data_IF_071137414132
#
_entry.id   IF_071137414132
#
_cell.length_a   1.000
_cell.length_b   1.000
_cell.length_c   1.000
_cell.angle_alpha   90.00
_cell.angle_beta   90.00
_cell.angle_gamma   90.00
#
_symmetry.space_group_name_H-M   'P 1'
#
loop_
_entity.id
_entity.type
_entity.pdbx_description
1 polymer ?
#
# COMPACT_ATOMS: atom_id res chain seq x y z
N UNK A 1 14.90 9.41 -11.33
CA UNK A 1 14.45 10.22 -10.05
C UNK A 1 12.91 8.99 -10.00
N UNK A 2 12.76 8.68 -8.81
CA UNK A 2 11.46 7.61 -8.16
C UNK A 2 10.71 8.38 -6.96
N UNK A 3 9.69 8.65 -7.49
CA UNK A 3 8.52 8.87 -6.77
C UNK A 3 7.07 8.02 -6.07
N UNK A 4 7.42 8.20 -4.47
CA UNK A 4 6.27 8.07 -4.22
C UNK A 4 4.78 8.56 -3.50
N UNK A 5 4.00 7.95 -4.27
CA UNK A 5 2.93 9.33 -4.03
C UNK A 5 1.52 8.43 -2.95
N UNK A 6 0.76 8.57 -1.39
CA UNK A 6 0.39 8.50 -0.97
C UNK A 6 -0.52 9.35 -0.31
N UNK A 7 -1.82 8.67 -0.31
CA UNK A 7 -3.00 9.71 0.61
C UNK A 7 -3.26 8.89 1.93
N UNK A 8 -3.57 9.64 2.64
CA UNK A 8 -3.77 9.35 3.99
C UNK A 8 -4.73 10.58 4.82
N UNK A 9 -5.37 9.87 5.72
CA UNK A 9 -6.17 10.67 6.59
C UNK A 9 -6.08 9.17 8.11
N UNK A 10 -5.85 9.96 9.13
CA UNK A 10 -5.68 9.24 10.63
C UNK A 10 -4.93 7.74 10.38
N UNK A 11 -3.62 7.79 9.98
CA UNK A 11 -2.97 6.91 9.73
C UNK A 11 -1.32 6.62 11.10
N UNK A 12 -1.50 7.14 12.01
CA UNK A 12 -0.82 7.61 13.36
C UNK A 12 0.01 5.84 13.60
N UNK A 13 -0.81 5.25 13.07
CA UNK A 13 -0.49 4.05 13.70
C UNK A 13 0.64 2.69 12.76
N UNK A 14 -0.22 3.13 11.13
CA UNK A 14 0.98 2.46 10.19
C UNK A 14 2.39 3.59 9.88
N UNK A 15 2.17 4.67 9.32
CA UNK A 15 2.52 5.71 9.24
C UNK A 15 4.53 5.32 9.88
N UNK A 16 4.65 5.15 10.88
CA UNK A 16 6.28 5.30 11.62
C UNK A 16 6.50 3.76 10.72
N UNK A 17 6.09 2.78 10.57
CA UNK A 17 6.29 1.31 10.29
C UNK A 17 6.59 2.03 8.69
N UNK A 18 5.51 2.37 7.41
CA UNK A 18 5.36 2.75 6.44
C UNK A 18 6.76 3.58 6.11
N UNK A 19 6.87 5.11 6.93
CA UNK A 19 8.06 5.87 6.70
C UNK A 19 9.28 5.08 6.53
N UNK A 20 9.39 4.18 7.72
CA UNK A 20 11.13 3.85 7.91
C UNK A 20 10.76 2.56 6.72
N UNK A 21 10.07 1.97 5.70
CA UNK A 21 10.52 1.42 5.03
C UNK A 21 10.84 1.70 3.59
N UNK A 22 9.67 2.83 3.57
CA UNK A 22 9.96 3.64 1.79
C UNK A 22 10.69 4.48 1.79
N UNK A 23 11.16 5.23 2.77
CA UNK A 23 11.78 6.37 2.86
C UNK A 23 12.98 6.15 2.16
N UNK A 24 14.11 4.76 2.44
CA UNK A 24 15.59 4.99 1.84
C UNK A 24 15.13 4.09 -0.06
N UNK A 25 13.85 3.98 0.11
CA UNK A 25 13.41 3.27 -1.21
C UNK A 25 13.61 4.83 -2.30
N UNK A 26 12.97 5.54 -2.09
CA UNK A 26 12.36 6.82 -2.89
C UNK A 26 12.99 8.14 -2.57
N UNK A 27 13.26 8.62 -3.82
CA UNK A 27 13.98 9.90 -4.01
C UNK A 27 12.89 11.47 -3.24
N UNK A 28 12.11 10.98 -3.61
CA UNK A 28 10.76 12.15 -3.36
C UNK A 28 9.44 11.34 -3.17
N UNK A 29 8.90 11.36 -1.76
CA UNK A 29 7.50 11.05 -1.40
C UNK A 29 6.50 12.24 -1.64
N UNK A 30 5.05 11.89 -1.96
CA UNK A 30 3.93 12.97 -1.81
C UNK A 30 3.14 13.13 -0.98
N UNK A 31 2.61 13.37 0.11
CA UNK A 31 1.90 12.62 0.98
C UNK A 31 0.31 13.85 0.50
N UNK A 32 -1.12 13.31 0.22
CA UNK A 32 -2.06 13.64 0.18
C UNK A 32 -2.68 13.59 0.81
N UNK A 33 -3.06 14.36 2.43
CA UNK A 33 -3.92 14.88 3.24
C UNK A 33 -5.00 14.79 3.29
N UNK A 34 -6.07 13.83 3.80
CA UNK A 34 -7.64 13.87 3.87
C UNK A 34 -7.58 14.45 5.15
N UNK A 35 -7.21 15.88 5.59
CA UNK A 35 -7.74 16.31 6.79
C UNK A 35 -7.33 15.37 8.12
N UNK A 36 -6.44 15.06 7.79
CA UNK A 36 -5.92 14.40 9.72
C UNK A 36 -6.41 14.99 10.52
N UNK A 37 -6.55 14.16 11.79
CA UNK A 37 -6.63 15.07 12.99
C UNK A 37 -6.29 14.06 14.45
N UNK A 38 -5.07 13.10 13.97
CA UNK A 38 -4.69 12.23 14.98
C UNK A 38 -2.74 12.82 14.81
N UNK A 39 -2.27 12.49 15.22
CA UNK A 39 -0.63 12.46 14.95
C UNK A 39 0.32 12.33 13.57
N UNK A 40 -0.45 11.86 12.81
CA UNK A 40 0.05 10.98 11.56
C UNK A 40 0.81 12.55 10.87
N UNK A 41 0.46 13.89 10.47
CA UNK A 41 1.11 14.83 10.04
C UNK A 41 2.29 15.31 11.00
N UNK A 42 2.50 15.17 12.02
CA UNK A 42 3.69 15.29 12.91
C UNK A 42 4.72 14.01 12.82
N UNK A 43 4.19 12.93 12.78
CA UNK A 43 4.74 11.60 12.46
C UNK A 43 5.65 12.09 11.51
N UNK A 44 4.97 12.03 10.03
CA UNK A 44 5.28 12.55 8.74
C UNK A 44 6.57 13.83 9.17
N UNK A 45 6.34 14.76 9.46
CA UNK A 45 7.28 15.87 9.51
C UNK A 45 8.49 15.69 10.28
N UNK A 46 8.45 14.53 11.65
CA UNK A 46 9.47 14.13 12.60
C UNK A 46 10.71 12.92 12.06
N UNK A 47 9.72 12.07 11.52
CA UNK A 47 10.54 10.65 10.60
C UNK A 47 10.73 11.24 9.07
N UNK A 48 10.32 11.94 8.29
CA UNK A 48 10.15 12.54 6.68
C UNK A 48 10.14 13.61 6.26
N UNK A 49 11.17 14.74 6.80
CA UNK A 49 11.02 16.01 6.90
C UNK A 49 11.15 16.77 5.58
N UNK A 50 11.88 15.66 4.63
CA UNK A 50 11.88 16.39 3.38
C UNK A 50 11.16 15.71 2.35
N UNK A 51 9.73 14.64 3.07
CA UNK A 51 8.55 14.56 2.10
C UNK A 51 7.24 15.70 2.38
N UNK A 52 7.25 16.13 0.91
CA UNK A 52 5.97 17.02 0.48
C UNK A 52 4.71 16.26 0.60
N UNK A 53 3.80 17.50 1.74
CA UNK A 53 2.88 17.15 2.23
C UNK A 53 1.65 17.78 1.39
N UNK A 54 0.48 17.60 1.16
CA UNK A 54 -0.83 18.09 0.03
C UNK A 54 -1.81 18.36 0.72
N UNK A 55 -2.48 19.38 0.72
CA UNK A 55 -4.01 19.06 1.20
C UNK A 55 -4.12 18.59 0.45
N UNK A 56 -5.74 17.37 0.23
CA UNK A 56 -6.27 16.98 -0.50
C UNK A 56 -7.91 17.75 -0.31
N UNK A 57 -8.30 18.13 -2.00
CA UNK A 57 -9.43 19.11 -2.32
C UNK A 57 -10.65 18.34 -2.00
N UNK A 58 -10.29 17.12 -1.73
CA UNK A 58 -11.71 16.38 -1.50
C UNK A 58 -12.00 16.40 0.20
N UNK A 59 -13.15 16.40 0.51
CA UNK A 59 -13.48 16.30 1.88
C UNK A 59 -13.34 15.11 2.40
N UNK A 60 -14.53 14.09 1.38
CA UNK A 60 -14.60 12.88 1.87
C UNK A 60 -14.07 11.80 1.06
N UNK A 61 -13.51 10.76 1.63
CA UNK A 61 -13.04 9.67 0.59
C UNK A 61 -14.16 9.52 -0.84
N UNK A 62 -13.75 9.25 -1.62
CA UNK A 62 -14.15 9.05 -2.93
C UNK A 62 -13.25 8.61 -3.54
N UNK A 63 -13.47 7.34 -4.02
CA UNK A 63 -12.12 6.65 -5.15
C UNK A 63 -12.04 7.23 -5.90
N UNK A 64 -12.99 7.70 -6.99
CA UNK A 64 -12.31 8.18 -8.57
C UNK A 64 -11.76 9.47 -7.65
N UNK A 65 -12.44 10.35 -6.96
CA UNK A 65 -11.55 11.41 -6.80
C UNK A 65 -10.49 11.47 -6.34
N UNK A 66 -10.13 10.18 -5.18
CA UNK A 66 -8.38 10.38 -4.71
C UNK A 66 -7.84 9.67 -5.71
N UNK A 67 -8.31 8.76 -6.74
CA UNK A 67 -7.22 7.93 -8.08
C UNK A 67 -7.34 9.38 -8.96
N UNK A 68 -8.15 10.38 -9.06
CA UNK A 68 -7.64 11.29 -10.24
C UNK A 68 -6.76 12.64 -9.25
N UNK A 69 -6.46 12.68 -7.67
CA UNK A 69 -5.96 13.68 -7.34
C UNK A 69 -4.32 12.59 -7.53
N UNK A 70 -4.10 11.67 -7.14
CA UNK A 70 -2.73 11.20 -7.65
C UNK A 70 -2.45 11.04 -9.24
N UNK A 71 -3.15 11.13 -10.21
CA UNK A 71 -2.80 11.59 -11.22
C UNK A 71 -2.80 13.06 -11.81
N UNK A 72 -3.15 14.22 -11.09
CA UNK A 72 -2.69 15.06 -10.99
C UNK A 72 -1.39 15.07 -10.49
N UNK A 73 -1.29 14.83 -9.54
CA UNK A 73 0.26 14.74 -9.15
C UNK A 73 1.62 13.87 -9.74
N UNK A 74 0.77 12.80 -10.03
CA UNK A 74 1.56 12.26 -11.18
C UNK A 74 2.35 12.79 -12.87
N UNK A 75 1.13 13.66 -13.15
CA UNK A 75 1.46 14.24 -14.32
C UNK A 75 2.54 15.56 -14.38
N UNK A 76 2.80 15.95 -13.10
CA UNK A 76 3.79 16.57 -12.97
C UNK A 76 5.02 16.50 -12.43
N UNK A 77 5.32 14.88 -12.13
CA UNK A 77 6.13 14.20 -11.81
C UNK A 77 6.94 14.22 -12.89
N UNK A 78 8.49 14.03 -13.24
CA UNK A 78 8.76 13.28 -13.89
C UNK A 78 9.68 12.17 -12.96
N UNK A 79 10.30 11.42 -14.14
CA UNK A 79 11.11 9.72 -13.48
C UNK A 79 9.78 8.81 -13.45
N UNK A 80 9.90 7.88 -12.50
CA UNK A 80 9.20 6.98 -12.38
C UNK A 80 8.80 6.89 -11.34
N UNK A 81 7.42 6.24 -10.87
CA UNK A 81 6.40 7.00 -10.16
C UNK A 81 5.67 5.76 -9.73
N UNK A 82 5.09 4.98 -8.37
CA UNK A 82 3.90 4.28 -7.47
C UNK A 82 3.44 5.31 -6.45
N UNK A 83 1.83 4.87 -6.52
CA UNK A 83 0.64 5.32 -6.00
C UNK A 83 0.88 4.35 -4.85
N UNK A 84 1.10 4.45 -3.72
CA UNK A 84 0.76 2.67 -2.53
C UNK A 84 -0.35 4.04 -1.24
N UNK A 85 -1.28 2.71 -0.70
CA UNK A 85 -1.72 2.98 0.38
C UNK A 85 -0.98 2.71 1.61
N UNK A 86 -0.95 3.30 2.99
CA UNK A 86 -0.07 3.44 3.81
C UNK A 86 -0.50 1.48 4.58
N UNK A 87 -1.11 0.72 3.79
CA UNK A 87 -1.28 -0.50 3.79
C UNK A 87 -0.54 -1.37 2.98
N UNK A 88 0.40 -0.86 1.75
CA UNK A 88 0.97 -1.08 0.91
C UNK A 88 2.49 -1.26 0.83
N UNK A 89 2.85 -2.82 0.75
CA UNK A 89 4.39 -2.16 1.08
C UNK A 89 5.69 -3.05 -0.64
N UNK A 90 6.03 -1.85 -0.96
CA UNK A 90 6.72 -2.55 -2.41
C UNK A 90 7.69 -2.90 -1.98
N UNK A 91 8.01 -4.34 -2.24
CA UNK A 91 9.86 -4.74 -1.78
C UNK A 91 10.47 -5.07 -2.73
N UNK A 92 11.69 -4.51 -2.58
CA UNK A 92 12.46 -5.19 -4.31
C UNK A 92 13.74 -4.98 -3.49
N UNK A 93 15.05 -6.05 -3.39
CA UNK A 93 16.19 -6.21 -3.36
C UNK A 93 16.94 -5.07 -3.88
N UNK A 94 16.72 -4.34 -5.69
CA UNK A 94 17.54 -3.61 -6.09
C UNK A 94 16.20 -2.94 -6.96
N UNK A 95 15.61 -1.74 -6.44
CA UNK A 95 15.22 -1.00 -7.61
C UNK A 95 15.07 -0.65 -8.23
N UNK A 96 16.75 0.65 -8.44
CA UNK A 96 17.12 1.30 -9.63
C UNK A 96 17.85 0.06 -10.25
N UNK A 97 18.42 -1.13 -10.11
CA UNK A 97 18.41 -1.99 -11.23
C UNK A 97 17.32 -2.82 -12.03
N UNK A 98 16.17 -2.59 -11.00
CA UNK A 98 14.98 -2.98 -11.99
C UNK A 98 14.54 -2.13 -13.18
N UNK A 99 14.25 -0.97 -12.77
CA UNK A 99 13.64 0.28 -13.25
C UNK A 99 15.27 0.15 -14.44
N UNK A 100 16.24 0.26 -14.20
CA UNK A 100 16.87 0.16 -15.65
C UNK A 100 17.10 -0.69 -16.60
N UNK A 101 16.83 -2.10 -16.09
CA UNK A 101 16.31 -3.76 -17.18
C UNK A 101 15.30 -3.11 -17.33
N UNK A 102 14.04 -2.62 -17.19
CA UNK A 102 13.04 -2.44 -17.56
C UNK A 102 12.92 -1.00 -18.88
N UNK A 103 13.80 -0.64 -18.49
CA UNK A 103 14.52 0.97 -19.73
C UNK A 103 15.08 0.43 -21.10
N UNK A 104 16.15 -0.37 -20.70
CA UNK A 104 17.07 -1.11 -21.53
C UNK A 104 16.28 -2.22 -22.73
N UNK A 105 14.49 -2.55 -21.66
CA UNK A 105 13.77 -3.60 -22.63
C UNK A 105 12.75 -2.62 -23.34
N UNK A 106 12.96 -1.21 -23.21
CA UNK A 106 12.01 -0.79 -23.84
C UNK A 106 10.47 -0.07 -22.90
N UNK A 107 10.63 -1.09 -21.87
CA UNK A 107 9.17 -0.47 -20.99
C UNK A 107 9.21 0.78 -20.33
N UNK A 108 7.74 0.79 -20.08
CA UNK A 108 7.44 2.25 -19.33
C UNK A 108 6.74 1.55 -18.10
N UNK A 109 6.50 0.89 -17.59
CA UNK A 109 5.74 -0.01 -16.42
C UNK A 109 5.92 -1.00 -16.38
N UNK A 110 6.24 -1.07 -14.73
CA UNK A 110 6.66 -2.75 -14.44
C UNK A 110 5.57 -3.36 -13.28
N UNK A 111 4.99 -4.21 -13.42
CA UNK A 111 4.58 -4.98 -11.96
C UNK A 111 5.16 -6.08 -11.59
N UNK A 112 4.58 -6.03 -10.07
CA UNK A 112 5.62 -7.21 -9.82
C UNK A 112 4.74 -8.94 -9.46
N UNK A 113 5.20 -9.37 -10.36
CA UNK A 113 5.05 -10.88 -10.39
C UNK A 113 3.97 -12.03 -8.72
N UNK A 114 4.29 -11.53 -7.78
CA UNK A 114 4.17 -11.71 -6.57
C UNK A 114 3.44 -10.51 -5.59
N UNK A 115 1.94 -11.09 -5.49
CA UNK A 115 1.35 -10.21 -4.19
C UNK A 115 1.02 -10.43 -2.77
N UNK A 116 1.12 -10.09 -1.56
CA UNK A 116 1.30 -11.11 -0.39
C UNK A 116 0.00 -10.05 0.81
N UNK A 117 -1.06 -10.91 1.40
CA UNK A 117 -1.84 -10.26 2.03
C UNK A 117 -1.27 -11.29 3.31
N UNK A 118 -0.84 -10.20 4.80
CA UNK A 118 -0.39 -10.52 5.31
C UNK A 118 -1.49 -10.39 6.84
N UNK A 119 -1.07 -11.36 7.51
CA UNK A 119 -2.47 -11.86 8.55
C UNK A 119 -1.27 -12.21 9.73
N UNK A 120 -2.04 -11.62 11.15
CA UNK A 120 -1.81 -11.38 12.22
C UNK A 120 -1.96 -12.89 13.15
N UNK A 121 -1.34 -13.82 12.72
CA UNK A 121 -1.94 -15.24 12.97
C UNK A 121 -1.79 -15.51 14.47
N UNK A 122 -0.38 -14.79 15.10
CA UNK A 122 -0.27 -15.13 16.37
C UNK A 122 -0.67 -13.81 17.28
N UNK A 123 -1.87 -13.14 16.34
CA UNK A 123 -2.37 -11.79 17.29
C UNK A 123 -1.20 -11.08 18.02
N UNK A 124 -0.05 -10.32 17.60
CA UNK A 124 0.98 -9.57 18.08
C UNK A 124 0.33 -8.79 18.18
N UNK A 125 -0.55 -8.20 17.59
CA UNK A 125 -1.08 -6.62 17.56
C UNK A 125 0.01 -5.39 17.38
N UNK A 126 -0.44 -4.38 17.34
CA UNK A 126 0.73 -3.03 17.34
C UNK A 126 1.82 -3.10 18.37
N UNK A 127 0.98 -3.39 20.00
CA UNK A 127 1.81 -3.30 20.98
C UNK A 127 2.80 -4.33 20.87
N UNK A 128 3.15 -5.36 20.37
CA UNK A 128 4.27 -6.07 19.95
C UNK A 128 5.14 -5.60 18.78
N UNK A 129 4.63 -4.95 18.16
CA UNK A 129 5.51 -5.19 16.89
C UNK A 129 6.91 -3.78 17.42
N UNK A 130 7.81 -4.01 17.20
CA UNK A 130 8.78 -2.94 17.18
C UNK A 130 9.10 -2.27 16.41
N UNK A 131 10.01 -1.20 16.46
CA UNK A 131 10.27 -0.40 14.99
C UNK A 131 11.80 -0.70 14.57
N UNK A 132 12.67 -2.35 15.34
CA UNK A 132 13.76 -3.34 14.41
C UNK A 132 13.24 -4.62 15.23
N UNK A 133 13.34 -5.17 14.42
CA UNK A 133 13.54 -6.02 12.75
C UNK A 133 12.58 -4.83 11.94
N UNK A 134 12.35 -4.89 10.91
CA UNK A 134 11.39 -4.23 10.24
C UNK A 134 10.26 -5.14 10.21
N UNK A 135 8.97 -4.40 9.66
CA UNK A 135 7.44 -4.63 10.07
C UNK A 135 7.27 -5.77 9.48
N UNK A 136 7.78 -5.91 8.55
CA UNK A 136 7.74 -7.36 7.09
C UNK A 136 8.31 -8.66 7.62
N UNK A 137 9.63 -8.06 8.61
CA UNK A 137 10.00 -9.39 8.84
C UNK A 137 9.66 -9.96 10.30
N UNK A 138 8.74 -9.26 10.71
CA UNK A 138 8.23 -9.57 12.06
C UNK A 138 6.94 -10.23 11.83
N UNK A 139 6.53 -9.96 10.36
CA UNK A 139 4.79 -10.61 10.33
C UNK A 139 4.60 -11.33 8.81
N UNK A 140 5.39 -12.66 9.00
CA UNK A 140 5.56 -14.04 8.71
C UNK A 140 4.49 -14.93 7.96
N UNK A 141 3.58 -14.43 8.58
CA UNK A 141 1.94 -15.15 8.28
C UNK A 141 1.32 -14.50 7.18
N UNK A 142 0.50 -15.39 6.73
CA UNK A 142 -0.30 -14.56 5.80
C UNK A 142 -0.74 -15.35 4.01
N UNK A 143 -0.98 -15.11 2.96
CA UNK A 143 -0.83 -16.06 1.71
C UNK A 143 -0.48 -15.23 0.63
N UNK A 144 -0.02 -15.38 -0.47
CA UNK A 144 -0.14 -14.89 -1.86
C UNK A 144 -1.05 -14.89 -2.49
N UNK A 145 -1.46 -14.11 -2.93
CA UNK A 145 -2.73 -13.73 -3.93
C UNK A 145 -2.43 -14.40 -5.30
N UNK A 146 -3.81 -14.89 -5.76
CA UNK A 146 -3.66 -15.74 -6.89
C UNK A 146 -4.14 -14.75 -8.61
N UNK A 147 -3.09 -14.72 -9.16
CA UNK A 147 -3.20 -13.73 -10.40
C UNK A 147 -4.50 -14.13 -10.65
N UNK A 148 -4.86 -15.29 -10.81
CA UNK A 148 -6.63 -15.31 -12.19
C UNK A 148 -7.75 -15.18 -11.52
N UNK A 149 -7.64 -14.66 -9.60
CA UNK A 149 -8.33 -14.21 -9.33
C UNK A 149 -8.58 -12.89 -9.21
N UNK A 150 -8.79 -12.00 -7.92
CA UNK A 150 -8.43 -10.81 -7.45
C UNK A 150 -7.00 -10.48 -7.19
N UNK A 151 -6.35 -9.31 -7.37
CA UNK A 151 -5.06 -9.33 -6.99
C UNK A 151 -4.68 -8.08 -7.15
N UNK A 152 -4.15 -7.43 -5.96
CA UNK A 152 -3.68 -6.12 -5.57
C UNK A 152 -2.33 -5.80 -6.13
N UNK A 153 -2.29 -5.74 -7.48
CA UNK A 153 -1.64 -4.81 -7.89
C UNK A 153 -1.05 -3.78 -7.93
N UNK A 154 0.18 -2.65 -7.83
CA UNK A 154 0.27 -1.54 -8.19
C UNK A 154 1.46 -1.48 -9.46
N UNK A 155 1.06 -0.51 -10.17
CA UNK A 155 1.87 -0.10 -11.13
C UNK A 155 3.29 1.01 -10.67
N UNK A 156 4.43 0.34 -10.87
CA UNK A 156 5.36 1.15 -11.59
C UNK A 156 5.71 2.16 -12.93
N UNK A 157 5.61 2.90 -12.95
CA UNK A 157 5.75 3.37 -14.16
C UNK A 157 6.43 4.91 -14.35
N UNK A 158 6.80 5.29 -15.75
CA UNK A 158 7.53 7.14 -16.42
C UNK A 158 6.34 7.52 -17.06
N UNK A 159 5.00 6.52 -17.31
CA UNK A 159 4.12 7.92 -18.24
C UNK A 159 3.63 9.01 -17.49
N UNK A 160 3.35 10.01 -18.30
CA UNK A 160 2.49 10.81 -17.43
C UNK A 160 1.48 10.94 -16.26
N UNK A 161 0.67 9.64 -16.66
CA UNK A 161 -0.28 9.29 -15.54
C UNK A 161 -0.70 7.78 -15.33
N UNK A 162 -0.78 6.91 -14.52
CA UNK A 162 -1.22 5.32 -14.81
C UNK A 162 -2.15 4.97 -15.30
N UNK A 163 -3.14 6.26 -15.54
CA UNK A 163 -5.01 5.93 -16.34
C UNK A 163 -5.26 4.56 -15.40
N UNK A 164 -5.69 4.90 -14.03
CA UNK A 164 -6.30 3.63 -13.41
C UNK A 164 -7.45 3.61 -13.64
N UNK A 165 -7.64 2.25 -13.58
CA UNK A 165 -9.11 2.16 -12.88
C UNK A 165 -9.41 2.47 -11.10
N UNK A 166 -10.49 2.21 -10.28
CA UNK A 166 -11.14 2.84 -9.32
C UNK A 166 -10.25 1.85 -8.04
N UNK A 167 -9.41 2.50 -7.70
CA UNK A 167 -8.18 1.35 -6.23
C UNK A 167 -6.86 1.38 -6.70
N UNK A 168 -6.86 1.86 -8.29
CA UNK A 168 -5.67 1.72 -8.60
C UNK A 168 -5.13 0.18 -8.96
N UNK A 169 -6.00 -0.74 -8.96
CA UNK A 169 -5.40 -2.19 -9.36
C UNK A 169 -5.48 -3.25 -10.87
N UNK A 170 -5.88 -1.72 -11.64
CA UNK A 170 -5.92 -1.94 -12.89
C UNK A 170 -5.55 -0.75 -13.74
N UNK A 171 -5.22 -0.55 -15.10
CA UNK A 171 -4.83 0.71 -15.99
C UNK A 171 -4.61 0.22 -17.75
N UNK A 172 -4.89 1.44 -18.44
CA UNK A 172 -4.90 1.25 -19.44
C UNK A 172 -3.90 1.91 -20.03
N UNK A 173 -2.38 1.39 -19.29
CA UNK A 173 -1.32 1.92 -20.37
C UNK A 173 -0.44 0.65 -20.39
N UNK A 174 0.50 0.80 -21.28
CA UNK A 174 0.87 -0.34 -21.66
C UNK A 174 2.20 -0.45 -22.95
N UNK A 175 2.87 -1.22 -23.10
CA UNK A 175 2.89 -2.85 -22.27
C UNK A 175 3.74 -2.82 -21.06
N UNK A 176 3.97 -3.50 -19.75
CA UNK A 176 4.19 -3.14 -18.77
C UNK A 176 5.40 -4.73 -18.73
N UNK A 177 6.55 -4.60 -17.90
CA UNK A 177 7.27 -5.64 -17.67
C UNK A 177 6.83 -6.22 -16.45
N UNK A 178 6.68 -7.33 -16.39
CA UNK A 178 6.29 -8.48 -15.47
C UNK A 178 8.10 -8.45 -14.48
N UNK A 179 8.15 -8.45 -13.30
CA UNK A 179 9.32 -9.12 -12.57
C UNK A 179 8.78 -9.92 -11.10
N UNK A 180 9.86 -10.71 -11.25
CA UNK A 180 9.98 -12.02 -9.90
C UNK A 180 10.59 -10.69 -8.81
N UNK A 181 11.57 -10.23 -9.36
CA UNK A 181 12.21 -9.11 -8.50
C UNK A 181 11.68 -7.79 -7.44
N UNK A 182 10.24 -8.15 -7.94
CA UNK A 182 9.12 -7.01 -7.35
C UNK A 182 8.21 -7.96 -6.61
N UNK A 183 7.58 -7.01 -5.72
CA UNK A 183 6.39 -7.65 -4.89
C UNK A 183 5.63 -6.64 -4.05
N UNK A 184 4.51 -7.27 -3.85
CA UNK A 184 3.79 -6.27 -2.59
C UNK A 184 3.48 -7.11 -1.80
N UNK A 185 3.71 -6.50 -0.50
CA UNK A 185 2.69 -7.01 0.69
C UNK A 185 1.65 -6.13 1.27
N UNK A 186 0.42 -6.35 1.85
CA UNK A 186 -0.63 -5.55 1.96
C UNK A 186 -1.01 -5.95 3.66
N UNK A 187 -0.62 -5.04 4.46
CA UNK A 187 -1.42 -5.16 6.35
C UNK A 187 -2.92 -5.24 6.18
N UNK A 188 -3.69 -6.02 5.47
CA UNK A 188 -5.07 -6.23 5.10
C UNK A 188 -5.16 -6.70 6.62
N UNK A 189 -4.25 -7.84 7.33
CA UNK A 189 -4.97 -8.31 8.54
C UNK A 189 -4.22 -8.09 9.44
N UNK A 190 -3.23 -7.62 9.30
CA UNK A 190 -1.79 -7.43 10.41
C UNK A 190 -0.88 -5.91 10.79
N UNK A 191 -0.68 -5.39 11.42
CA UNK A 191 -0.66 -6.07 12.99
C UNK A 191 -2.54 -6.33 12.86
N UNK A 192 -3.08 -7.29 14.35
CA UNK A 192 -4.21 -6.94 14.49
C UNK A 192 -5.07 -6.99 16.04
N UNK A 193 -5.47 -5.90 16.57
CA UNK A 193 -5.77 -5.45 17.54
C UNK A 193 -6.88 -4.98 17.25
N UNK A 194 -7.78 -4.07 18.64
CA UNK A 194 -8.32 -3.20 18.69
C UNK A 194 -8.15 -2.05 17.91
N UNK A 195 -6.90 -1.55 18.04
CA UNK A 195 -6.72 -0.06 17.54
C UNK A 195 -6.78 -0.31 15.53
N UNK A 196 -6.45 -1.42 14.81
CA UNK A 196 -6.29 -1.72 13.60
C UNK A 196 -7.90 -1.86 13.20
N UNK A 197 -8.96 -2.05 14.15
CA UNK A 197 -10.26 -2.61 14.30
C UNK A 197 -11.02 -1.34 13.91
N UNK A 198 -10.45 -0.58 15.20
CA UNK A 198 -11.07 1.00 15.22
C UNK A 198 -10.69 2.14 13.84
N UNK A 199 -9.40 1.85 13.33
CA UNK A 199 -8.83 2.37 12.17
C UNK A 199 -9.66 2.27 11.36
N UNK A 200 -10.09 1.09 10.80
CA UNK A 200 -11.18 0.45 9.92
C UNK A 200 -12.52 1.05 9.83
N UNK A 201 -13.02 0.83 10.78
CA UNK A 201 -14.17 1.42 10.87
C UNK A 201 -14.22 2.74 10.91
N UNK A 202 -12.62 3.66 11.09
CA UNK A 202 -12.92 4.85 11.12
C UNK A 202 -12.81 5.12 9.72
N UNK A 203 -12.25 4.45 8.89
CA UNK A 203 -11.92 4.72 7.07
C UNK A 203 -13.77 4.82 6.78
N UNK A 204 -14.65 3.32 7.03
CA UNK A 204 -16.08 3.30 6.44
C UNK A 204 -16.88 4.88 6.91
N UNK A 205 -16.22 5.54 7.93
CA UNK A 205 -17.51 6.75 8.30
C UNK A 205 -17.16 7.66 7.34
N UNK A 206 -15.93 7.29 6.67
CA UNK A 206 -15.34 8.77 5.57
C UNK A 206 -15.83 8.67 4.22
N UNK A 207 -16.34 7.31 3.75
CA UNK A 207 -16.23 7.01 2.62
C UNK A 207 -17.73 8.06 2.33
N UNK A 208 -17.58 8.14 0.40
CA UNK A 208 -18.59 9.54 0.00
C UNK A 208 -20.08 8.86 0.04
N UNK A 209 -21.08 9.35 0.27
CA UNK A 209 -22.31 9.14 0.06
C UNK A 209 -22.51 8.68 -1.16
N UNK A 210 -21.79 8.89 -2.16
CA UNK A 210 -21.93 8.41 -3.93
C UNK A 210 -21.62 7.21 -3.72
N UNK A 211 -20.28 6.98 -3.02
CA UNK A 211 -19.79 5.65 -3.48
C UNK A 211 -20.40 4.52 -2.97
N UNK A 212 -20.77 5.07 -1.77
CA UNK A 212 -21.73 3.90 -0.83
C UNK A 212 -22.67 3.50 -1.46
N UNK A 213 -23.44 4.49 -2.22
CA UNK A 213 -24.64 4.32 -3.24
C UNK A 213 -24.73 3.27 -4.80
N UNK A 214 -23.05 3.67 -4.89
CA UNK A 214 -22.92 2.73 -6.06
C UNK A 214 -21.80 1.18 -5.65
N UNK A 215 -22.21 1.34 -4.15
CA UNK A 215 -21.08 -0.08 -4.02
C UNK A 215 -19.98 -0.04 -3.87
N UNK A 216 -19.10 0.98 -3.78
CA UNK A 216 -17.44 1.20 -3.98
C UNK A 216 -16.98 1.64 -2.12
N UNK A 217 -16.20 0.46 -2.16
CA UNK A 217 -15.86 0.87 -0.98
C UNK A 217 -16.37 -0.24 0.28
N UNK A 218 -17.41 -0.94 0.15
CA UNK A 218 -18.66 -1.63 0.98
C UNK A 218 -17.94 -2.61 1.64
N UNK A 219 -16.41 -2.88 1.57
CA UNK A 219 -15.23 -3.24 2.77
C UNK A 219 -15.22 -2.70 4.07
N UNK A 220 -15.26 -1.61 3.46
CA UNK A 220 -14.92 -0.36 4.39
C UNK A 220 -15.66 -0.01 5.39
N UNK A 221 -17.72 -0.70 5.51
CA UNK A 221 -18.76 -0.41 6.45
C UNK A 221 -18.91 -1.95 7.26
N UNK A 222 -17.74 -2.63 7.38
CA UNK A 222 -17.91 -3.18 8.23
C UNK A 222 -18.15 -3.10 9.64
N UNK A 223 -19.10 -3.99 10.61
CA UNK A 223 -19.08 -3.56 12.29
C UNK A 223 -17.57 -3.76 12.84
N UNK A 224 -17.15 -4.42 13.54
CA UNK A 224 -16.22 -5.02 14.73
C UNK A 224 -16.13 -6.40 14.51
N UNK A 225 -17.29 -6.70 14.90
CA UNK A 225 -17.88 -8.31 14.51
C UNK A 225 -17.34 -8.45 13.03
N UNK A 226 -17.88 -8.13 12.02
CA UNK A 226 -17.90 -8.43 10.78
C UNK A 226 -16.46 -8.85 10.54
N UNK A 227 -15.35 -7.19 10.75
CA UNK A 227 -14.07 -7.44 10.75
C UNK A 227 -13.37 -8.28 11.53
N UNK A 228 -13.53 -8.92 12.35
CA UNK A 228 -13.48 -10.01 13.57
C UNK A 228 -13.76 -11.45 12.22
N UNK A 229 -14.35 -11.63 11.79
CA UNK A 229 -15.19 -12.97 11.14
C UNK A 229 -14.62 -12.87 10.32
N UNK A 230 -14.44 -11.74 9.51
CA UNK A 230 -13.37 -11.42 8.12
C UNK A 230 -11.83 -12.12 8.49
N UNK A 231 -11.24 -11.58 9.42
CA UNK A 231 -10.13 -11.92 10.07
C UNK A 231 -10.41 -13.26 10.43
N UNK A 232 -10.85 -14.06 11.26
CA UNK A 232 -11.24 -15.15 11.69
C UNK A 232 -11.08 -16.24 10.21
N UNK A 233 -11.84 -15.86 9.23
CA UNK A 233 -12.30 -16.79 8.10
C UNK A 233 -10.54 -16.33 6.96
N UNK A 234 -10.32 -15.54 7.26
CA UNK A 234 -8.66 -15.36 6.62
C UNK A 234 -7.65 -16.01 6.87
N UNK A 235 -7.86 -16.51 8.07
CA UNK A 235 -6.86 -17.76 9.05
C UNK A 235 -6.83 -19.10 8.28
N UNK A 236 -8.08 -19.45 7.35
CA UNK A 236 -8.09 -20.58 6.49
C UNK A 236 -7.24 -20.53 5.71
N UNK A 237 -6.53 -19.58 4.94
CA UNK A 237 -5.95 -19.36 3.77
C UNK A 237 -4.10 -19.31 4.34
N UNK A 238 -4.34 -18.68 5.67
CA UNK A 238 -3.03 -18.34 5.85
C UNK A 238 -1.95 -19.36 6.12
N UNK A 239 -0.63 -19.44 5.82
CA UNK A 239 0.50 -19.94 5.79
C UNK A 239 1.35 -19.18 6.59
N UNK A 240 2.83 -20.25 6.87
CA UNK A 240 3.94 -19.78 6.73
C UNK A 240 4.63 -19.09 5.66
N UNK A 241 4.95 -17.83 5.42
CA UNK A 241 5.29 -17.12 4.34
C UNK A 241 6.86 -17.28 4.37
N UNK A 242 7.69 -17.74 5.12
CA UNK A 242 9.13 -18.43 5.24
C UNK A 242 9.50 -19.01 4.32
N UNK A 243 8.46 -19.95 4.04
CA UNK A 243 8.59 -21.17 3.57
C UNK A 243 8.28 -20.60 1.48
N UNK A 244 7.45 -19.79 1.78
CA UNK A 244 7.51 -19.07 0.11
C UNK A 244 8.83 -18.80 -0.57
N UNK A 245 8.96 -18.90 -1.74
CA UNK A 245 10.62 -19.26 -2.36
C UNK A 245 10.46 -17.36 -2.66
N UNK A 246 9.36 -16.66 -3.08
CA UNK A 246 9.59 -15.40 -3.09
C UNK A 246 9.83 -13.87 -1.90
N UNK A 247 9.20 -14.83 -0.72
CA UNK A 247 9.20 -14.09 0.51
C UNK A 247 11.08 -14.52 1.00
N UNK A 248 10.87 -15.36 0.64
CA UNK A 248 12.34 -15.90 1.35
C UNK A 248 13.47 -15.17 0.47
N UNK A 249 13.57 -15.18 -0.93
CA UNK A 249 14.21 -14.34 -1.70
C UNK A 249 14.75 -12.56 -1.27
N UNK A 250 13.32 -12.08 -1.10
CA UNK A 250 12.97 -10.47 -1.03
C UNK A 250 13.19 -9.76 -0.01
N UNK A 251 12.39 -10.91 1.17
CA UNK A 251 11.85 -10.02 2.34
C UNK A 251 13.09 -10.36 3.03
N UNK A 252 13.61 -11.85 2.97
CA UNK A 252 14.02 -12.13 4.13
C UNK A 252 15.74 -12.34 4.07
N UNK A 253 15.99 -12.37 2.44
CA UNK A 253 18.16 -11.86 1.90
C UNK A 253 18.34 -10.67 2.25
N UNK A 254 17.99 -9.77 3.19
CA UNK A 254 17.53 -8.11 2.92
C UNK A 254 19.22 -8.26 4.22
#
# INVERSE_FOLDING_TARGET
MLNLISHIRNEELLLPHWIAHHRPMFDSVTIIDYASTDSSLDIIRTLAPEWRILRSQNVNFDANNADFEVMQIEYYLSGWKIALNTTEYVVCSNLCQLIINAENAGFHGIIGEASFILHDKLRLGFSKIKNEPPILEQLNYGWQEDPSKSYRRRLLHRWPTGSYSVGRHSWMRGPTANSSDLLYASLAYAPWDEAMINRKIAIGSQVSEHDRKIGLGHHHHLSAKELEDSFQKALEQTVDLRENKYWQQIVLAK
#
